data_IF_339621496220
#
_entry.id   IF_339621496220
#
_cell.length_a   1.000
_cell.length_b   1.000
_cell.length_c   1.000
_cell.angle_alpha   90.00
_cell.angle_beta   90.00
_cell.angle_gamma   90.00
#
_symmetry.space_group_name_H-M   'P 1'
#
loop_
_entity.id
_entity.type
_entity.pdbx_description
1 polymer ?
#
# COMPACT_ATOMS: atom_id res chain seq x y z
N UNK A 1 -28.04 17.49 -16.50
CA UNK A 1 -28.15 16.84 -15.49
C UNK A 1 -26.65 16.46 -14.90
N UNK A 2 -26.58 16.70 -13.87
CA UNK A 2 -24.82 16.75 -13.74
C UNK A 2 -24.75 15.82 -12.46
N UNK A 3 -24.07 14.51 -12.75
CA UNK A 3 -24.04 13.97 -11.72
C UNK A 3 -23.08 14.00 -10.42
N UNK A 4 -23.52 14.65 -9.05
CA UNK A 4 -22.88 15.08 -8.10
C UNK A 4 -22.38 14.03 -7.89
N UNK A 5 -20.88 13.51 -7.95
CA UNK A 5 -19.96 12.27 -7.43
C UNK A 5 -20.33 12.41 -5.94
N UNK A 6 -20.11 11.63 -5.19
CA UNK A 6 -20.63 11.53 -3.42
C UNK A 6 -19.07 11.38 -3.34
N UNK A 7 -18.46 12.46 -2.88
CA UNK A 7 -17.19 12.73 -2.16
C UNK A 7 -17.16 12.02 -0.88
N UNK A 8 -16.19 10.72 -0.59
CA UNK A 8 -16.15 10.79 1.21
C UNK A 8 -14.61 10.54 1.44
N UNK A 9 -14.50 11.04 2.77
CA UNK A 9 -13.74 12.46 3.33
C UNK A 9 -13.52 11.31 4.39
N UNK A 10 -12.07 10.74 4.08
CA UNK A 10 -11.55 9.82 5.74
C UNK A 10 -10.42 10.41 5.92
N UNK A 11 -10.46 10.72 7.25
CA UNK A 11 -9.42 10.94 8.21
C UNK A 11 -8.34 10.10 8.84
N UNK A 12 -7.37 10.31 8.51
CA UNK A 12 -5.99 9.18 8.77
C UNK A 12 -5.75 9.66 10.33
N UNK A 13 -5.74 8.81 11.30
CA UNK A 13 -4.68 9.38 12.51
C UNK A 13 -3.00 8.98 12.29
N UNK A 14 -2.77 9.80 13.22
CA UNK A 14 -1.21 9.77 13.51
C UNK A 14 -0.66 8.55 13.31
N UNK A 15 -1.22 6.93 13.30
CA UNK A 15 -0.85 5.80 13.65
C UNK A 15 -1.72 4.58 11.89
N UNK A 16 -1.71 5.62 11.30
CA UNK A 16 -2.81 5.06 10.01
C UNK A 16 -3.65 4.49 9.96
N UNK A 17 -4.85 4.97 11.41
CA UNK A 17 -6.13 4.03 11.42
C UNK A 17 -6.64 5.26 10.99
N UNK A 18 -8.22 4.44 10.22
CA UNK A 18 -8.87 5.55 10.03
C UNK A 18 -9.73 6.24 11.33
N UNK A 19 -9.21 7.09 11.66
CA UNK A 19 -10.26 7.92 12.64
C UNK A 19 -11.91 8.44 12.78
N UNK A 20 -12.37 8.68 11.31
CA UNK A 20 -13.46 9.14 11.34
C UNK A 20 -14.00 8.73 9.77
N UNK A 21 -15.49 9.06 9.42
CA UNK A 21 -15.92 8.76 7.91
C UNK A 21 -16.73 9.49 8.22
N UNK A 22 -16.70 10.68 7.33
CA UNK A 22 -18.42 11.76 6.93
C UNK A 22 -18.88 10.97 6.12
N UNK A 23 -20.16 11.11 6.13
CA UNK A 23 -20.96 10.53 4.98
C UNK A 23 -21.99 11.54 5.03
N UNK A 24 -21.68 12.46 4.05
CA UNK A 24 -23.15 13.56 3.48
C UNK A 24 -24.64 12.74 3.06
N UNK A 25 -25.59 13.07 3.80
CA UNK A 25 -26.72 12.42 3.35
C UNK A 25 -27.09 13.44 2.14
N UNK A 26 -27.47 13.10 0.93
CA UNK A 26 -27.99 13.90 -0.06
C UNK A 26 -29.54 12.98 0.22
N UNK A 27 -30.66 13.64 -0.16
CA UNK A 27 -31.74 13.05 0.21
C UNK A 27 -31.99 12.33 -1.22
N UNK A 28 -32.51 10.97 -0.89
CA UNK A 28 -33.49 10.16 -1.79
C UNK A 28 -34.07 11.03 -3.12
N UNK A 29 -34.31 10.52 -3.95
CA UNK A 29 -34.92 10.81 -4.74
C UNK A 29 -34.62 10.28 -6.50
N UNK A 30 -35.69 9.18 -6.33
CA UNK A 30 -36.10 8.18 -7.75
C UNK A 30 -34.98 7.04 -7.76
N UNK A 31 -35.96 5.73 -7.60
CA UNK A 31 -35.99 4.33 -8.36
C UNK A 31 -35.57 4.07 -9.65
N UNK A 32 -34.88 3.52 -10.03
CA UNK A 32 -34.29 2.59 -11.15
C UNK A 32 -33.07 3.43 -12.00
N UNK A 33 -32.33 2.15 -11.77
CA UNK A 33 -30.74 2.28 -12.14
C UNK A 33 -30.24 1.20 -11.47
N UNK A 34 -30.22 0.42 -11.28
CA UNK A 34 -29.16 -0.65 -10.64
C UNK A 34 -28.11 -0.33 -11.57
N UNK A 35 -27.44 0.32 -11.95
CA UNK A 35 -25.86 -0.14 -11.82
C UNK A 35 -24.90 -0.51 -11.06
N UNK A 36 -24.86 -1.97 -11.12
CA UNK A 36 -24.43 -2.94 -10.34
C UNK A 36 -23.13 -2.32 -10.50
N UNK A 37 -22.57 -2.37 -8.72
CA UNK A 37 -21.27 -1.35 -8.71
C UNK A 37 -20.34 -2.48 -9.52
N UNK A 38 -19.68 -1.94 -10.62
CA UNK A 38 -17.89 -3.25 -11.03
C UNK A 38 -17.22 -3.54 -10.20
N UNK A 39 -17.80 -4.30 -9.85
CA UNK A 39 -16.53 -5.52 -9.26
C UNK A 39 -15.10 -4.63 -8.69
N UNK A 40 -15.26 -3.61 -8.32
CA UNK A 40 -13.52 -2.79 -7.56
C UNK A 40 -12.57 -4.17 -7.02
N UNK A 41 -13.60 -5.15 -6.54
CA UNK A 41 -12.88 -6.21 -5.80
C UNK A 41 -11.93 -7.44 -6.86
N UNK A 42 -12.02 -7.20 -8.23
CA UNK A 42 -11.53 -8.44 -9.04
C UNK A 42 -9.77 -7.70 -9.97
N UNK A 43 -9.71 -6.81 -9.28
CA UNK A 43 -8.22 -6.25 -9.91
C UNK A 43 -7.81 -6.55 -8.17
N UNK A 44 -6.05 -7.53 -8.15
CA UNK A 44 -5.26 -7.46 -7.20
C UNK A 44 -4.86 -6.42 -7.69
N UNK A 45 -4.81 -5.09 -6.19
CA UNK A 45 -3.76 -4.13 -6.25
C UNK A 45 -2.38 -4.23 -6.56
N UNK A 46 -2.12 -5.03 -6.71
CA UNK A 46 -0.38 -5.45 -7.14
C UNK A 46 -0.23 -5.66 -8.52
N UNK A 47 -1.28 -5.59 -9.29
CA UNK A 47 -1.02 -5.50 -10.85
C UNK A 47 0.08 -4.17 -11.62
N UNK A 48 0.79 -4.08 -10.57
CA UNK A 48 2.00 -2.74 -11.67
C UNK A 48 2.29 -3.40 -12.45
N UNK A 49 3.50 -3.00 -13.53
CA UNK A 49 4.01 -3.65 -14.66
C UNK A 49 5.77 -4.02 -13.52
N UNK A 50 5.76 -4.53 -12.35
CA UNK A 50 6.86 -4.74 -11.75
C UNK A 50 7.28 -6.04 -12.67
N UNK A 51 8.40 -6.72 -12.36
CA UNK A 51 8.93 -7.77 -13.25
C UNK A 51 7.64 -9.16 -12.39
N UNK A 52 7.76 -9.80 -13.69
CA UNK A 52 6.46 -10.87 -13.78
C UNK A 52 6.53 -11.80 -12.24
N UNK A 53 5.67 -11.95 -11.08
CA UNK A 53 5.24 -12.57 -10.04
C UNK A 53 5.61 -14.34 -11.20
N UNK A 54 5.46 -14.71 -12.24
CA UNK A 54 6.33 -16.11 -12.84
C UNK A 54 7.55 -16.27 -12.82
N UNK A 55 8.21 -15.06 -12.88
CA UNK A 55 9.58 -15.41 -12.75
C UNK A 55 10.76 -15.83 -11.16
N UNK A 56 11.22 -16.79 -11.61
CA UNK A 56 11.80 -17.01 -10.74
C UNK A 56 13.09 -16.74 -10.00
N UNK A 57 13.21 -15.65 -8.86
CA UNK A 57 14.17 -15.65 -8.03
C UNK A 57 14.77 -16.38 -8.45
N UNK A 58 16.43 -16.01 -8.53
CA UNK A 58 17.82 -16.53 -8.78
C UNK A 58 18.04 -16.67 -7.08
N UNK A 59 19.51 -17.44 -6.83
CA UNK A 59 20.08 -17.54 -5.68
C UNK A 59 20.51 -16.19 -5.01
N UNK A 60 20.91 -15.35 -6.00
CA UNK A 60 21.82 -14.19 -5.77
C UNK A 60 20.79 -13.03 -5.43
N UNK A 61 19.48 -13.01 -6.00
CA UNK A 61 18.67 -12.53 -5.73
C UNK A 61 17.70 -12.55 -4.30
N UNK A 62 17.62 -14.04 -4.50
CA UNK A 62 16.94 -14.47 -3.17
C UNK A 62 18.14 -13.92 -2.07
N UNK A 63 19.46 -13.94 -1.61
CA UNK A 63 20.14 -13.69 -1.10
C UNK A 63 20.55 -12.14 -0.60
N UNK A 64 20.14 -11.92 -1.97
CA UNK A 64 20.00 -9.74 -1.87
C UNK A 64 18.94 -9.38 -0.99
N UNK A 65 17.67 -10.54 -1.23
CA UNK A 65 16.68 -9.70 -0.47
C UNK A 65 16.78 -10.30 0.91
N UNK A 66 17.48 -11.26 1.33
CA UNK A 66 17.56 -11.99 2.58
C UNK A 66 18.05 -11.09 3.55
N UNK A 67 19.21 -10.53 2.81
CA UNK A 67 20.33 -9.53 3.16
C UNK A 67 19.23 -7.78 3.54
N UNK A 68 18.47 -7.41 2.94
CA UNK A 68 17.83 -6.32 2.90
C UNK A 68 16.61 -6.76 4.16
N UNK A 69 16.26 -8.16 4.29
CA UNK A 69 15.41 -8.22 5.21
C UNK A 69 15.96 -8.19 6.57
N UNK A 70 17.13 -8.80 6.48
CA UNK A 70 18.04 -8.53 7.74
C UNK A 70 18.19 -6.87 8.49
N UNK A 71 18.39 -6.26 7.57
CA UNK A 71 19.00 -5.13 7.46
C UNK A 71 17.28 -4.21 8.14
N UNK A 72 16.18 -4.88 7.71
CA UNK A 72 14.55 -3.99 7.98
C UNK A 72 14.34 -4.34 9.35
N UNK A 73 15.05 -5.57 10.08
CA UNK A 73 14.23 -6.39 11.42
C UNK A 73 13.44 -7.12 10.99
N UNK A 74 13.49 -7.75 9.59
CA UNK A 74 12.64 -9.21 8.96
C UNK A 74 12.77 -10.25 9.46
N UNK A 75 11.80 -11.38 10.52
CA UNK A 75 12.39 -12.42 10.47
C UNK A 75 12.77 -13.28 9.15
N UNK A 76 13.53 -14.07 9.04
CA UNK A 76 14.15 -14.43 7.71
C UNK A 76 12.85 -15.94 7.80
N UNK A 77 12.60 -16.76 8.32
CA UNK A 77 11.60 -17.70 9.02
C UNK A 77 10.05 -17.27 8.26
N UNK A 78 9.44 -16.19 8.71
CA UNK A 78 8.37 -15.77 7.90
C UNK A 78 8.71 -15.66 6.14
N UNK A 79 9.51 -15.51 5.51
CA UNK A 79 9.75 -15.25 4.00
C UNK A 79 9.47 -16.98 3.61
N UNK A 80 9.14 -16.67 2.50
CA UNK A 80 8.43 -17.96 1.52
C UNK A 80 9.35 -17.47 0.02
N UNK A 81 10.26 -18.30 -0.18
CA UNK A 81 10.79 -17.90 -2.09
C UNK A 81 10.06 -18.58 -2.69
N UNK A 82 10.11 -18.19 -3.97
CA UNK A 82 9.85 -18.70 -5.21
C UNK A 82 8.47 -19.97 -4.81
N UNK A 83 7.36 -19.73 -4.06
CA UNK A 83 6.14 -19.84 -3.48
C UNK A 83 5.04 -18.79 -3.76
N UNK A 84 3.58 -19.39 -4.13
CA UNK A 84 2.56 -18.82 -3.97
C UNK A 84 2.39 -18.33 -6.07
N UNK A 85 1.34 -17.20 -5.84
CA UNK A 85 1.17 -16.56 -7.04
C UNK A 85 2.02 -15.19 -7.35
N UNK A 86 2.09 -14.39 -6.16
CA UNK A 86 2.81 -13.53 -6.41
C UNK A 86 3.22 -12.89 -4.89
N UNK A 87 4.13 -11.94 -4.70
CA UNK A 87 4.37 -11.08 -3.13
C UNK A 87 3.65 -10.77 -2.79
N UNK A 88 3.32 -11.58 -1.40
CA UNK A 88 2.50 -10.29 -0.30
C UNK A 88 2.34 -11.27 0.88
N UNK A 89 1.40 -11.36 1.67
CA UNK A 89 1.24 -11.10 3.26
C UNK A 89 0.05 -12.55 2.96
N UNK A 90 0.62 -13.59 3.73
CA UNK A 90 -0.25 -14.79 3.78
C UNK A 90 -0.80 -14.68 5.42
N UNK A 91 -1.86 -14.22 5.90
CA UNK A 91 -2.74 -14.02 6.91
C UNK A 91 -3.12 -15.62 7.40
N UNK A 92 -3.59 -16.62 6.85
CA UNK A 92 -3.73 -18.13 7.34
C UNK A 92 -2.04 -18.70 7.96
N UNK A 93 -1.24 -18.35 7.09
CA UNK A 93 -0.25 -18.94 8.05
C UNK A 93 0.73 -18.03 8.85
N UNK A 94 0.59 -16.98 8.45
CA UNK A 94 1.60 -15.46 9.37
C UNK A 94 2.91 -15.82 8.11
N UNK A 95 2.95 -15.97 7.06
CA UNK A 95 3.84 -15.83 6.01
C UNK A 95 3.85 -14.79 5.01
N UNK A 96 5.01 -14.26 4.08
CA UNK A 96 5.39 -13.42 3.12
C UNK A 96 6.08 -14.41 1.83
N UNK A 97 5.03 -14.37 0.69
CA UNK A 97 5.81 -14.94 -0.33
C UNK A 97 6.47 -13.51 -0.98
N UNK A 98 7.66 -14.49 -1.33
CA UNK A 98 8.10 -13.55 -2.34
C UNK A 98 8.82 -14.30 -3.15
N UNK A 99 8.29 -13.69 -5.01
CA UNK A 99 8.35 -13.75 -5.85
C UNK A 99 8.78 -12.58 -6.70
N UNK A 100 8.86 -13.12 -8.38
CA UNK A 100 9.57 -12.06 -8.88
C UNK A 100 9.33 -10.41 -9.13
N UNK A 101 8.08 -10.50 -8.98
CA UNK A 101 7.16 -9.30 -8.20
C UNK A 101 7.61 -8.37 -7.41
N UNK A 102 8.64 -8.62 -6.67
CA UNK A 102 9.04 -7.82 -5.45
C UNK A 102 10.12 -7.23 -6.31
N UNK A 103 10.49 -7.07 -7.48
CA UNK A 103 12.06 -6.56 -7.90
C UNK A 103 11.31 -5.35 -8.64
N UNK A 104 11.77 -4.57 -8.72
CA UNK A 104 11.13 -2.93 -9.72
C UNK A 104 11.03 -2.76 -10.81
N UNK A 105 10.11 -2.63 -11.91
CA UNK A 105 10.19 -2.02 -13.03
C UNK A 105 10.26 -0.67 -13.20
N UNK A 106 12.09 -0.17 -13.30
CA UNK A 106 12.35 1.07 -13.25
C UNK A 106 11.75 1.79 -14.64
N UNK A 107 11.35 1.61 -15.44
CA UNK A 107 10.58 2.05 -17.04
C UNK A 107 8.94 2.78 -16.48
N UNK A 108 8.69 2.09 -15.49
CA UNK A 108 7.30 2.55 -15.26
C UNK A 108 7.24 3.73 -14.53
N UNK A 109 6.38 4.24 -14.77
CA UNK A 109 5.69 6.15 -14.43
C UNK A 109 4.62 6.08 -13.15
N UNK A 110 4.37 4.27 -12.64
CA UNK A 110 3.19 3.99 -11.79
C UNK A 110 4.11 3.69 -10.01
N UNK A 111 3.71 4.55 -9.23
CA UNK A 111 5.10 4.81 -8.17
C UNK A 111 4.71 3.05 -7.53
N UNK A 112 4.08 2.54 -7.41
CA UNK A 112 4.08 0.54 -6.68
C UNK A 112 4.98 -0.17 -7.33
N UNK A 113 4.81 0.49 -9.13
CA UNK A 113 5.96 -0.49 -9.63
C UNK A 113 7.94 0.08 -9.57
N UNK A 114 7.62 1.12 -9.25
CA UNK A 114 9.29 1.67 -8.79
C UNK A 114 9.66 1.29 -7.67
N UNK A 115 8.97 0.94 -6.31
CA UNK A 115 8.70 0.67 -5.29
C UNK A 115 10.26 0.08 -5.40
N UNK A 116 11.32 -0.13 -4.25
CA UNK A 116 12.46 -0.88 -4.02
C UNK A 116 11.99 -2.12 -3.82
N UNK A 117 13.03 -3.16 -3.71
CA UNK A 117 12.49 -4.34 -2.80
C UNK A 117 12.36 -4.36 -1.51
N UNK A 118 13.29 -3.46 -0.86
CA UNK A 118 13.06 -3.38 0.69
C UNK A 118 11.90 -2.75 0.82
N UNK A 119 11.71 -1.30 -0.23
CA UNK A 119 10.29 -1.10 0.19
C UNK A 119 8.94 -2.04 0.44
N UNK A 120 9.03 -2.52 -0.85
CA UNK A 120 7.81 -4.08 -0.84
C UNK A 120 7.63 -5.25 0.57
N UNK A 121 8.98 -4.90 0.70
CA UNK A 121 9.45 -6.19 1.83
C UNK A 121 8.32 -5.42 3.17
N UNK A 122 8.75 -4.19 3.64
CA UNK A 122 8.30 -3.26 4.50
C UNK A 122 6.35 -2.86 4.35
N UNK A 123 6.48 -2.94 3.08
CA UNK A 123 4.37 -2.86 3.27
C UNK A 123 4.28 -4.06 3.81
N UNK A 124 4.82 -5.44 3.06
CA UNK A 124 4.33 -6.93 3.19
C UNK A 124 4.29 -7.21 4.90
N UNK A 125 5.44 -6.45 5.44
CA UNK A 125 5.83 -6.87 7.06
C UNK A 125 5.36 -6.00 7.62
N UNK A 126 5.96 -4.78 7.79
CA UNK A 126 4.98 -3.33 8.66
C UNK A 126 4.00 -2.99 8.20
N UNK A 127 3.45 -3.43 7.06
CA UNK A 127 2.08 -2.95 6.60
C UNK A 127 1.17 -4.02 6.89
N UNK A 128 1.38 -5.61 6.84
CA UNK A 128 0.16 -6.12 6.75
C UNK A 128 0.63 -7.12 7.81
N UNK A 129 1.70 -7.65 7.94
CA UNK A 129 2.21 -8.67 9.32
C UNK A 129 1.90 -8.03 10.40
N UNK A 130 2.81 -6.74 10.72
CA UNK A 130 2.52 -6.21 12.07
C UNK A 130 1.03 -5.88 12.03
N UNK A 131 0.41 -5.63 11.29
CA UNK A 131 -1.27 -5.13 11.80
C UNK A 131 -2.32 -5.86 11.58
N UNK A 132 -1.73 -7.08 11.38
CA UNK A 132 -3.07 -8.24 11.87
C UNK A 132 -3.29 -8.42 13.22
N UNK A 133 -4.51 -9.12 13.18
CA UNK A 133 -5.72 -9.11 11.83
C UNK A 133 -6.14 -7.56 11.97
N UNK A 134 -6.17 -7.19 10.59
CA UNK A 134 -7.04 -5.83 9.94
C UNK A 134 -8.14 -5.59 10.62
N UNK A 135 -8.56 -4.73 10.76
CA UNK A 135 -9.96 -4.14 10.45
C UNK A 135 -10.61 -3.85 9.08
N UNK A 136 -9.79 -3.89 8.06
CA UNK A 136 -9.95 -3.87 6.87
C UNK A 136 -9.77 -5.58 5.72
N UNK A 137 -10.94 -6.03 4.86
CA UNK A 137 -10.56 -7.17 4.48
C UNK A 137 -8.91 -6.70 3.37
N UNK A 138 -8.33 -7.97 3.57
CA UNK A 138 -6.82 -8.09 2.93
C UNK A 138 -6.90 -7.82 1.25
N UNK A 139 -6.54 -7.09 0.78
CA UNK A 139 -6.56 -6.52 -0.42
C UNK A 139 -7.66 -5.59 -0.94
N UNK A 140 -8.40 -5.32 -0.11
CA UNK A 140 -9.44 -4.15 0.03
C UNK A 140 -8.34 -2.68 0.11
N UNK A 141 -8.42 -1.45 -0.48
CA UNK A 141 -7.80 -0.23 -0.95
C UNK A 141 -7.26 0.69 0.53
N UNK A 142 -8.40 0.31 1.55
CA UNK A 142 -8.14 0.78 2.62
C UNK A 142 -6.65 0.09 3.67
N UNK A 143 -7.00 -1.05 3.56
CA UNK A 143 -5.70 -2.10 3.95
C UNK A 143 -4.45 -1.68 3.07
N UNK A 144 -4.59 -1.66 1.83
CA UNK A 144 -3.43 -1.22 1.15
C UNK A 144 -2.96 0.19 1.33
N UNK A 145 -3.64 0.81 1.67
CA UNK A 145 -3.36 2.47 1.75
C UNK A 145 -2.77 2.55 3.43
N UNK A 146 -3.29 1.47 4.68
CA UNK A 146 -2.96 1.51 5.73
C UNK A 146 -1.54 1.03 5.46
N UNK A 147 -1.62 -0.18 4.90
CA UNK A 147 -0.27 -1.03 4.57
C UNK A 147 1.09 0.26 4.49
N UNK A 148 1.14 0.55 3.19
CA UNK A 148 2.27 1.69 2.83
C UNK A 148 2.29 2.45 3.55
N UNK A 149 0.83 3.14 4.06
CA UNK A 149 1.30 4.33 4.94
C UNK A 149 2.08 3.79 6.37
N UNK A 150 1.60 2.74 6.85
CA UNK A 150 2.39 2.01 8.22
C UNK A 150 3.57 1.93 7.86
N UNK A 151 3.82 1.34 6.85
CA UNK A 151 5.36 1.12 6.37
C UNK A 151 6.31 2.65 6.08
N UNK A 152 5.24 3.54 5.61
CA UNK A 152 6.35 4.47 5.68
C UNK A 152 6.49 5.47 6.78
N UNK A 153 6.46 4.96 7.77
CA UNK A 153 6.11 5.62 8.67
C UNK A 153 7.17 5.13 9.89
N UNK A 154 6.60 3.35 10.11
CA UNK A 154 7.42 2.58 11.32
C UNK A 154 8.81 1.54 10.88
N UNK A 155 8.89 1.62 9.51
CA UNK A 155 9.82 0.55 8.70
C UNK A 155 11.40 1.39 9.42
N UNK A 156 12.19 0.44 9.95
CA UNK A 156 13.71 1.15 10.11
C UNK A 156 14.10 1.20 8.89
N UNK A 157 15.21 1.38 8.95
CA UNK A 157 16.60 1.62 7.71
C UNK A 157 16.02 1.68 6.42
N UNK A 158 14.95 2.53 5.94
CA UNK A 158 14.36 3.02 4.75
C UNK A 158 15.32 4.68 4.83
N UNK A 159 15.43 4.87 3.31
CA UNK A 159 15.86 5.99 2.35
C UNK A 159 14.71 7.15 2.87
N UNK A 160 14.98 7.99 2.60
CA UNK A 160 13.78 9.29 3.02
C UNK A 160 12.49 9.09 1.70
N UNK A 161 13.55 8.83 0.44
CA UNK A 161 12.75 8.43 -0.69
C UNK A 161 12.06 7.20 -1.28
N UNK A 162 12.66 6.04 -0.73
CA UNK A 162 11.57 4.83 -0.16
C UNK A 162 10.23 5.22 1.14
N UNK A 163 10.50 5.85 1.76
CA UNK A 163 9.85 6.50 2.57
C UNK A 163 9.01 7.38 2.05
N UNK A 164 8.98 7.94 1.31
CA UNK A 164 8.29 9.39 0.19
C UNK A 164 7.54 8.31 -0.86
N UNK A 165 8.04 7.22 -1.58
CA UNK A 165 7.74 6.74 -2.83
C UNK A 165 5.68 5.30 -1.66
N UNK A 166 7.04 4.92 -0.66
CA UNK A 166 5.52 4.29 0.04
C UNK A 166 4.28 5.13 0.40
N UNK A 167 4.38 6.21 0.81
CA UNK A 167 3.86 7.52 1.12
C UNK A 167 2.81 7.38 -0.03
N UNK A 168 3.24 7.97 -1.15
CA UNK A 168 2.73 8.15 -2.37
C UNK A 168 1.89 7.08 -2.72
N UNK A 169 2.27 5.74 -2.73
CA UNK A 169 1.19 4.65 -3.22
C UNK A 169 0.29 4.74 -2.48
N UNK A 170 0.03 4.89 -0.88
CA UNK A 170 -0.72 4.70 -0.11
C UNK A 170 -1.61 5.39 -0.44
N UNK A 171 -1.69 7.04 -1.00
CA UNK A 171 -2.46 7.81 -1.53
C UNK A 171 -2.51 7.95 -2.43
N UNK A 172 -2.29 7.04 -3.72
CA UNK A 172 -2.33 6.38 -5.24
C UNK A 172 -3.80 5.50 -5.15
N UNK A 173 -3.42 4.61 -4.26
CA UNK A 173 -4.82 3.93 -3.39
C UNK A 173 -5.95 4.07 -3.19
N UNK A 174 -5.91 5.44 -2.86
CA UNK A 174 -7.47 6.15 -2.03
C UNK A 174 -7.64 6.71 -3.37
N UNK A 175 -6.66 7.48 -4.60
CA UNK A 175 -7.40 8.26 -5.72
C UNK A 175 -7.50 7.22 -6.74
N UNK A 176 -7.23 5.64 -6.69
CA UNK A 176 -7.47 4.69 -7.65
C UNK A 176 -9.06 4.21 -7.17
N UNK A 177 -9.36 4.70 -6.00
CA UNK A 177 -10.71 3.39 -5.49
C UNK A 177 -11.68 5.00 -5.59
N UNK A 178 -11.04 5.69 -6.26
CA UNK A 178 -11.60 7.11 -6.12
C UNK A 178 -12.54 7.97 -4.71
N UNK A 179 -11.23 7.98 -3.72
CA UNK A 179 -11.71 8.10 -2.87
C UNK A 179 -10.42 9.67 -2.60
N UNK A 180 -11.11 10.44 -2.05
CA UNK A 180 -10.15 12.06 -1.46
C UNK A 180 -9.71 11.54 0.33
N UNK A 181 -8.71 11.26 0.44
CA UNK A 181 -7.79 11.45 1.64
C UNK A 181 -7.10 12.94 1.90
N UNK A 182 -6.94 13.45 2.62
CA UNK A 182 -6.69 14.58 2.97
C UNK A 182 -5.15 13.93 3.55
N UNK A 183 -4.09 14.50 2.88
CA UNK A 183 -2.34 14.80 3.51
C UNK A 183 -2.49 15.84 4.77
N UNK A 184 -2.55 13.99 6.30
CA UNK A 184 -1.59 14.72 7.36
C UNK A 184 -0.36 15.18 7.25
N UNK A 185 -0.32 15.93 8.84
CA UNK A 185 1.38 16.90 8.96
C UNK A 185 2.31 15.17 8.03
N UNK A 186 2.29 14.12 8.77
CA UNK A 186 3.51 13.46 8.53
C UNK A 186 3.15 13.05 6.94
N UNK A 187 2.20 12.56 6.18
CA UNK A 187 2.18 12.91 4.86
C UNK A 187 3.09 13.62 4.41
N UNK A 188 2.76 14.61 4.05
CA UNK A 188 3.34 16.41 3.75
C UNK A 188 4.29 16.27 3.91
N UNK A 189 4.80 15.87 5.14
CA UNK A 189 6.53 16.31 5.49
C UNK A 189 7.22 15.06 4.62
N UNK A 190 6.56 13.99 4.97
CA UNK A 190 7.37 13.13 3.62
C UNK A 190 6.90 13.49 2.56
N UNK A 191 6.07 13.75 1.75
CA UNK A 191 5.39 13.89 0.05
C UNK A 191 6.54 14.95 -0.44
N UNK A 192 6.63 16.15 0.28
CA UNK A 192 6.87 17.59 0.04
C UNK A 192 7.85 18.26 0.93
N UNK A 193 8.56 17.79 2.05
CA UNK A 193 9.86 17.98 2.67
C UNK A 193 9.08 19.42 3.33
N UNK A 194 8.00 19.44 3.75
CA UNK A 194 7.61 20.44 4.41
C UNK A 194 7.80 20.33 5.91
N UNK A 195 9.17 21.26 6.42
CA UNK A 195 8.70 21.29 8.09
C UNK A 195 8.01 22.73 7.96
N UNK A 196 6.98 22.82 9.07
CA UNK A 196 5.66 23.98 9.27
C UNK A 196 6.99 24.88 9.94
N UNK A 197 8.13 24.86 10.59
CA UNK A 197 9.04 25.32 11.03
C UNK A 197 9.50 26.34 10.53
N UNK A 198 9.80 26.52 8.78
CA UNK A 198 10.06 27.40 8.49
C UNK A 198 8.99 28.39 7.32
N UNK A 199 8.42 28.30 8.28
CA UNK A 199 7.22 29.91 7.77
C UNK A 199 7.59 31.10 8.85
N UNK A 200 8.35 31.90 8.35
CA UNK A 200 8.73 33.09 8.88
C UNK A 200 8.23 33.61 8.28
#
# INVERSE_FOLDING_TARGET
MGLKEKRERIYIDGRGRVASTQRKNVAKDSENDIIKPRNVFERPMSNGLRTSPFYILTKEEIESIKRDAKELDIPENILRFNQGNQTGFLDKNMKINVRGDILPDKSSNIVRDILSQKAVLVHEYYGHYKNHPSQFRIGDWRDEFRASYCAAINAPNLSGEERRLLMLDAYDRAREANVSVRYNKKARRLIYGYDERTRV
#
